data_IF_213401510216
#
_entry.id   IF_213401510216
#
_cell.length_a   1.000
_cell.length_b   1.000
_cell.length_c   1.000
_cell.angle_alpha   90.00
_cell.angle_beta   90.00
_cell.angle_gamma   90.00
#
_symmetry.space_group_name_H-M   'P 1'
#
loop_
_entity.id
_entity.type
_entity.pdbx_description
1 polymer ?
#
# COMPACT_ATOMS: atom_id res chain seq x y z
N UNK A 1 -5.12 16.31 3.68
CA UNK A 1 -4.62 15.72 2.62
C UNK A 1 -5.03 14.09 2.31
N UNK A 2 -4.81 13.00 1.72
CA UNK A 2 -5.28 12.08 1.52
C UNK A 2 -4.45 11.11 2.60
N UNK A 3 -5.50 10.16 3.14
CA UNK A 3 -4.99 9.03 4.09
C UNK A 3 -4.18 8.30 3.74
N UNK A 4 -2.89 7.65 4.15
CA UNK A 4 -2.04 7.01 3.51
C UNK A 4 -3.06 5.36 3.53
N UNK A 5 -3.67 4.85 4.18
CA UNK A 5 -4.26 3.32 4.11
C UNK A 5 -5.22 3.41 3.08
N UNK A 6 -5.49 4.61 2.36
CA UNK A 6 -6.54 4.71 1.50
C UNK A 6 -5.77 4.46 -0.21
N UNK A 7 -4.33 5.22 0.15
CA UNK A 7 -3.72 5.04 -1.41
C UNK A 7 -3.37 3.86 -1.47
N UNK A 8 -2.43 3.29 -0.15
CA UNK A 8 -2.69 2.04 -0.15
C UNK A 8 -3.71 0.77 -0.39
N UNK A 9 -4.64 0.91 -0.28
CA UNK A 9 -5.53 -0.08 -0.40
C UNK A 9 -6.40 0.46 -1.38
N UNK A 10 -6.86 1.44 -2.32
CA UNK A 10 -6.38 1.95 -3.87
C UNK A 10 -5.48 1.33 -4.78
N UNK A 11 -4.50 1.41 -4.63
CA UNK A 11 -2.84 0.77 -5.37
C UNK A 11 -2.90 -0.32 -5.27
N UNK A 12 -2.81 -1.23 -4.10
CA UNK A 12 -2.87 -2.31 -4.46
C UNK A 12 -3.84 -3.18 -4.07
N UNK A 13 -4.98 -3.31 -2.98
CA UNK A 13 -6.13 -4.12 -3.00
C UNK A 13 -6.95 -4.24 -4.46
N UNK A 14 -7.46 -2.79 -4.64
CA UNK A 14 -8.40 -2.95 -5.94
C UNK A 14 -7.75 -3.60 -6.85
N UNK A 15 -6.69 -3.60 -7.41
CA UNK A 15 -5.79 -3.76 -8.90
C UNK A 15 -6.02 -5.05 -8.54
N UNK A 16 -5.48 -6.13 -7.19
CA UNK A 16 -5.79 -7.27 -7.07
C UNK A 16 -7.14 -7.91 -7.36
N UNK A 17 -7.79 -7.32 -6.70
CA UNK A 17 -9.75 -7.64 -6.69
C UNK A 17 -9.86 -7.75 -7.96
N UNK A 18 -9.67 -6.85 -8.99
CA UNK A 18 -9.95 -6.62 -10.17
C UNK A 18 -9.15 -7.84 -11.21
N UNK A 19 -8.10 -7.96 -10.98
CA UNK A 19 -6.95 -9.01 -12.02
C UNK A 19 -7.56 -10.71 -11.45
N UNK A 20 -7.60 -10.90 -10.14
CA UNK A 20 -8.49 -12.04 -9.55
C UNK A 20 -9.64 -12.53 -9.76
N UNK A 21 -10.63 -11.61 -10.20
CA UNK A 21 -11.75 -12.05 -10.73
C UNK A 21 -11.85 -11.62 -12.01
N UNK A 22 -10.91 -11.27 -12.94
CA UNK A 22 -10.99 -11.52 -14.34
C UNK A 22 -10.48 -12.88 -14.49
N UNK A 23 -9.45 -13.69 -14.04
CA UNK A 23 -9.37 -14.71 -13.84
C UNK A 23 -10.08 -16.44 -13.57
N UNK A 24 -11.41 -15.60 -13.12
CA UNK A 24 -12.04 -16.14 -12.71
C UNK A 24 -12.03 -18.05 -11.60
N UNK A 25 -10.30 -17.79 -11.69
CA UNK A 25 -10.40 -19.51 -10.91
C UNK A 25 -10.13 -19.53 -9.41
N UNK A 26 -9.98 -20.56 -8.62
CA UNK A 26 -9.60 -20.83 -7.51
C UNK A 26 -7.94 -19.98 -7.93
N UNK A 27 -7.78 -19.57 -6.23
CA UNK A 27 -6.26 -19.06 -5.93
C UNK A 27 -5.45 -20.66 -5.57
N UNK A 28 -5.84 -21.51 -5.31
CA UNK A 28 -5.48 -22.81 -5.23
C UNK A 28 -6.81 -23.77 -5.50
N UNK A 29 -6.33 -24.82 -6.34
CA UNK A 29 -6.75 -26.45 -6.31
C UNK A 29 -6.94 -27.30 -5.12
N UNK A 30 -5.80 -26.70 -4.12
CA UNK A 30 -5.83 -27.51 -2.85
C UNK A 30 -5.50 -26.91 -1.52
N UNK A 31 -6.30 -27.06 -0.62
CA UNK A 31 -6.32 -26.60 0.73
C UNK A 31 -5.38 -26.64 1.44
N UNK A 32 -4.68 -27.77 1.28
CA UNK A 32 -3.64 -28.33 2.30
C UNK A 32 -2.53 -27.24 1.84
N UNK A 33 -2.06 -26.68 2.89
CA UNK A 33 -0.87 -26.33 3.79
C UNK A 33 -0.30 -27.81 3.50
N UNK A 34 0.63 -27.86 3.12
CA UNK A 34 1.50 -29.34 3.66
C UNK A 34 2.14 -29.64 4.62
N UNK A 35 3.11 -30.18 4.39
CA UNK A 35 4.32 -30.44 5.82
C UNK A 35 4.96 -29.33 5.79
N UNK A 36 5.16 -28.02 4.89
CA UNK A 36 6.24 -27.16 4.79
C UNK A 36 6.41 -26.40 5.54
N UNK A 37 5.38 -26.32 6.88
CA UNK A 37 5.98 -26.07 8.20
C UNK A 37 7.44 -25.86 8.69
N UNK A 38 8.06 -27.08 8.61
CA UNK A 38 9.33 -27.61 9.02
C UNK A 38 10.11 -26.87 7.75
N UNK A 39 9.93 -26.49 6.79
CA UNK A 39 10.65 -26.53 5.79
C UNK A 39 10.54 -24.89 5.62
N UNK A 40 9.24 -23.85 6.09
CA UNK A 40 9.40 -22.67 6.43
C UNK A 40 10.27 -22.35 7.72
N UNK A 41 10.90 -23.26 8.39
CA UNK A 41 11.85 -22.43 9.31
C UNK A 41 13.08 -23.14 9.14
N UNK A 42 13.11 -23.80 8.40
CA UNK A 42 14.43 -24.39 7.59
C UNK A 42 14.95 -23.51 6.90
N UNK A 43 14.47 -22.56 5.96
CA UNK A 43 14.51 -21.72 5.21
C UNK A 43 15.00 -20.35 5.88
N UNK A 44 14.45 -19.90 6.99
CA UNK A 44 14.57 -18.98 8.29
C UNK A 44 16.11 -19.10 8.51
N UNK A 45 17.16 -20.56 8.77
CA UNK A 45 17.91 -21.01 9.21
C UNK A 45 18.51 -20.63 7.75
N UNK A 46 18.60 -21.56 6.77
CA UNK A 46 19.49 -21.61 5.92
C UNK A 46 19.56 -20.27 5.16
N UNK A 47 18.74 -18.63 5.29
CA UNK A 47 18.94 -17.63 4.67
C UNK A 47 19.21 -16.91 6.20
N UNK A 48 19.84 -17.08 6.94
CA UNK A 48 20.15 -16.73 8.64
C UNK A 48 20.55 -14.99 8.83
N UNK A 49 21.45 -15.13 7.22
CA UNK A 49 22.26 -13.79 6.93
C UNK A 49 21.21 -13.01 6.57
N UNK A 50 20.27 -13.43 5.27
CA UNK A 50 19.14 -12.76 5.34
C UNK A 50 18.43 -11.62 5.88
N UNK A 51 17.93 -12.95 7.50
CA UNK A 51 17.38 -12.30 8.24
C UNK A 51 18.33 -10.98 9.13
N UNK A 52 19.36 -11.33 9.81
CA UNK A 52 19.79 -10.74 10.53
C UNK A 52 20.22 -9.27 9.77
N UNK A 53 20.58 -9.43 8.68
CA UNK A 53 21.15 -8.34 7.74
C UNK A 53 19.53 -7.03 8.05
N UNK A 54 18.55 -8.30 7.20
CA UNK A 54 17.24 -7.03 7.24
C UNK A 54 17.04 -6.66 8.97
N UNK A 55 17.17 -7.63 9.50
CA UNK A 55 16.65 -7.26 11.09
C UNK A 55 17.17 -5.43 11.53
N UNK A 56 18.44 -6.18 10.96
CA UNK A 56 19.35 -4.74 11.37
C UNK A 56 19.24 -3.38 10.68
N UNK A 57 18.66 -3.35 9.76
CA UNK A 57 17.87 -2.08 8.67
C UNK A 57 17.06 -1.95 9.39
N UNK A 58 16.26 -2.86 10.00
CA UNK A 58 14.85 -3.21 10.69
C UNK A 58 14.83 -2.26 12.03
N UNK A 59 16.02 -2.54 12.67
CA UNK A 59 15.94 -1.79 13.20
C UNK A 59 16.72 -0.20 13.70
N UNK A 60 18.03 0.09 12.59
CA UNK A 60 18.15 1.13 12.06
C UNK A 60 17.30 2.12 11.76
N UNK A 61 16.07 2.13 11.21
CA UNK A 61 14.68 2.69 10.21
C UNK A 61 14.29 3.21 11.68
N UNK A 62 13.98 1.93 12.19
CA UNK A 62 13.01 1.89 13.22
C UNK A 62 13.30 2.85 14.23
N UNK A 63 14.88 3.41 14.78
CA UNK A 63 15.68 3.92 15.63
C UNK A 63 15.20 5.54 14.78
N UNK A 64 15.51 5.84 13.63
CA UNK A 64 14.97 6.95 13.09
C UNK A 64 14.11 7.61 13.36
N UNK A 65 13.59 8.57 14.20
CA UNK A 65 12.17 9.08 14.60
C UNK A 65 11.95 9.63 13.09
N UNK A 66 10.14 9.55 12.48
CA UNK A 66 10.02 10.08 11.52
C UNK A 66 10.14 9.60 10.79
N UNK A 67 10.78 8.45 10.13
CA UNK A 67 10.85 7.63 9.09
C UNK A 67 9.66 6.68 8.86
N UNK A 68 9.13 6.30 10.06
CA UNK A 68 7.80 5.80 9.73
C UNK A 68 7.85 3.77 9.46
N UNK A 69 6.80 3.07 10.01
CA UNK A 69 7.13 1.53 9.47
C UNK A 69 7.09 0.99 7.90
N UNK A 70 6.11 1.80 7.32
CA UNK A 70 6.00 0.73 6.16
C UNK A 70 6.81 0.89 5.21
N UNK A 71 7.72 1.76 5.20
CA UNK A 71 8.93 1.91 4.53
C UNK A 71 10.29 0.93 4.62
N UNK A 72 10.37 0.48 5.63
CA UNK A 72 10.95 -0.12 5.92
C UNK A 72 10.90 -2.23 5.03
N UNK A 73 9.89 -2.38 4.94
CA UNK A 73 9.31 -3.39 4.54
C UNK A 73 10.44 -3.10 2.71
N UNK A 74 9.85 -2.21 2.11
CA UNK A 74 10.15 -1.80 0.89
C UNK A 74 11.96 -1.57 0.81
N UNK A 75 12.90 -1.33 1.21
CA UNK A 75 13.98 -0.91 1.83
C UNK A 75 14.34 -2.36 1.98
N UNK A 76 14.19 -3.16 2.76
CA UNK A 76 14.46 -4.48 2.92
C UNK A 76 14.11 -5.85 1.92
N UNK A 77 13.17 -5.42 1.34
CA UNK A 77 12.81 -6.08 -0.13
C UNK A 77 13.62 -5.61 -1.11
N UNK A 78 14.16 -4.13 -1.62
CA UNK A 78 15.13 -3.60 -2.22
C UNK A 78 16.38 -4.01 -2.03
N UNK A 79 17.14 -4.22 -0.94
CA UNK A 79 17.51 -4.19 -0.41
C UNK A 79 18.45 -5.68 -0.84
N UNK A 80 17.96 -6.97 -0.54
CA UNK A 80 17.95 -8.13 -0.90
C UNK A 80 17.72 -8.92 -2.30
N UNK A 81 17.14 -8.18 -3.75
CA UNK A 81 16.84 -7.71 -4.66
C UNK A 81 18.04 -7.34 -5.15
N UNK A 82 18.71 -6.27 -4.71
CA UNK A 82 20.22 -5.56 -5.04
C UNK A 82 21.12 -6.79 -4.86
N UNK A 83 20.92 -7.42 -3.49
CA UNK A 83 22.54 -7.95 -3.38
C UNK A 83 22.52 -9.71 -3.63
N UNK A 84 21.21 -9.64 -4.34
CA UNK A 84 20.98 -11.19 -4.64
C UNK A 84 21.25 -11.66 -6.36
N UNK A 85 22.42 -12.54 -7.40
CA UNK A 85 22.29 -13.09 -8.32
C UNK A 85 21.09 -13.28 -8.92
N UNK A 86 20.37 -13.66 -8.44
CA UNK A 86 18.79 -14.54 -9.08
C UNK A 86 17.32 -13.73 -8.97
N UNK A 87 17.62 -12.36 -9.35
CA UNK A 87 16.82 -11.58 -9.73
C UNK A 87 15.55 -12.04 -10.13
N UNK A 88 15.57 -12.63 -11.21
CA UNK A 88 14.24 -12.95 -12.00
C UNK A 88 13.26 -13.80 -10.97
N UNK A 89 13.72 -14.64 -9.91
CA UNK A 89 12.99 -15.51 -9.36
C UNK A 89 12.03 -14.38 -8.30
N UNK A 90 12.21 -13.16 -8.19
CA UNK A 90 11.93 -12.13 -6.78
C UNK A 90 10.26 -12.09 -7.63
N UNK A 91 8.88 -11.89 -6.71
CA UNK A 91 7.77 -11.97 -7.17
C UNK A 91 7.08 -12.89 -7.96
N UNK A 92 7.72 -13.94 -7.80
CA UNK A 92 7.18 -15.57 -8.49
C UNK A 92 7.44 -16.40 -7.30
N UNK A 93 7.44 -16.04 -5.79
CA UNK A 93 7.06 -16.75 -4.70
C UNK A 93 8.56 -17.31 -4.43
N UNK A 94 9.74 -16.65 -4.36
CA UNK A 94 11.05 -16.71 -3.56
C UNK A 94 11.13 -16.19 -2.11
N UNK A 95 11.32 -17.45 -1.33
CA UNK A 95 11.21 -17.14 0.37
C UNK A 95 12.09 -16.18 0.48
N UNK A 96 13.00 -15.37 0.29
CA UNK A 96 14.10 -14.72 0.86
C UNK A 96 13.09 -13.13 0.20
N UNK A 97 12.48 -13.04 -0.75
CA UNK A 97 11.68 -11.81 -1.10
C UNK A 97 10.42 -11.66 0.32
N UNK A 98 10.35 -13.18 1.01
CA UNK A 98 9.09 -12.54 2.45
C UNK A 98 9.90 -12.56 3.65
N UNK A 99 11.28 -13.13 3.51
CA UNK A 99 11.99 -13.27 5.12
C UNK A 99 12.69 -12.01 5.20
N UNK A 100 13.21 -11.31 4.10
CA UNK A 100 13.66 -9.44 4.13
C UNK A 100 12.37 -8.74 4.91
N UNK A 101 11.61 -8.41 4.05
CA UNK A 101 10.71 -7.37 4.70
C UNK A 101 10.16 -7.66 6.05
N UNK A 102 9.55 -9.21 6.35
CA UNK A 102 9.30 -9.98 8.10
C UNK A 102 10.03 -9.44 8.78
N UNK A 103 11.44 -9.47 8.71
CA UNK A 103 12.22 -9.53 9.53
C UNK A 103 12.84 -8.43 9.78
N UNK A 104 12.57 -7.67 8.87
CA UNK A 104 12.78 -5.74 8.87
C UNK A 104 11.89 -5.30 9.77
N UNK A 105 10.30 -5.47 8.96
CA UNK A 105 9.35 -5.10 9.98
C UNK A 105 9.32 -5.15 11.32
N UNK A 106 9.44 -6.82 11.92
CA UNK A 106 9.71 -7.41 13.24
C UNK A 106 10.45 -6.25 14.01
N UNK A 107 11.91 -6.07 13.60
CA UNK A 107 12.78 -5.57 14.23
C UNK A 107 12.39 -4.28 14.41
N UNK A 108 12.10 -3.55 13.39
CA UNK A 108 11.76 -1.86 13.30
C UNK A 108 10.53 -1.60 14.77
N UNK A 109 10.10 -2.41 15.30
CA UNK A 109 9.25 -2.38 15.91
C UNK A 109 10.20 -1.90 17.84
N UNK A 110 11.24 -2.54 17.68
CA UNK A 110 12.13 -2.96 18.66
C UNK A 110 13.08 -1.73 18.52
N UNK A 111 13.46 -1.29 17.29
CA UNK A 111 14.18 -0.03 17.23
C UNK A 111 13.62 1.22 17.44
N UNK A 112 11.86 1.22 16.91
CA UNK A 112 11.29 2.30 17.12
C UNK A 112 10.91 2.35 18.76
N UNK A 113 11.12 1.82 19.57
CA UNK A 113 11.75 2.35 21.28
C UNK A 113 12.73 2.86 21.87
N UNK A 114 13.68 3.10 21.09
CA UNK A 114 14.89 3.58 21.25
C UNK A 114 14.56 5.26 21.02
N UNK A 115 14.03 5.92 20.10
CA UNK A 115 13.65 7.48 20.06
C UNK A 115 12.73 7.90 21.09
N UNK A 116 11.77 6.76 21.18
CA UNK A 116 10.19 7.00 22.09
C UNK A 116 10.63 6.67 23.78
N UNK A 117 11.58 6.36 24.18
CA UNK A 117 12.25 5.54 25.32
C UNK A 117 13.54 7.01 26.07
N UNK A 118 13.98 6.95 24.97
CA UNK A 118 15.49 7.95 25.40
C UNK A 118 15.26 9.35 24.79
N UNK A 119 14.40 10.01 24.01
CA UNK A 119 14.22 11.05 23.67
C UNK A 119 12.83 11.93 23.60
N UNK A 120 11.51 10.63 23.97
CA UNK A 120 10.17 10.93 24.31
C UNK A 120 9.56 11.60 23.11
N UNK A 121 10.44 11.04 21.74
CA UNK A 121 10.11 11.33 20.50
C UNK A 121 9.87 10.29 19.62
N UNK A 122 8.51 9.97 19.44
CA UNK A 122 8.10 8.57 18.68
C UNK A 122 8.45 8.47 17.59
N UNK A 123 8.64 6.86 17.36
CA UNK A 123 9.84 6.25 16.26
C UNK A 123 8.44 6.11 15.37
N UNK A 124 7.35 6.06 15.52
CA UNK A 124 6.01 5.13 14.83
C UNK A 124 5.12 6.05 15.62
N UNK A 125 3.90 6.06 14.61
CA UNK A 125 2.36 6.35 14.73
C UNK A 125 2.01 5.20 16.85
N UNK A 126 2.00 4.29 16.09
CA UNK A 126 2.01 3.60 17.32
C UNK A 126 2.56 3.77 18.84
N UNK A 127 3.90 4.26 18.78
CA UNK A 127 4.88 4.37 19.48
C UNK A 127 4.04 6.18 20.11
N UNK A 128 3.56 6.84 19.41
CA UNK A 128 2.75 8.10 20.14
C UNK A 128 2.06 7.94 20.34
N UNK A 129 0.99 6.93 20.40
CA UNK A 129 0.20 6.19 21.58
C UNK A 129 0.57 5.71 22.64
N UNK A 130 1.59 5.04 22.70
CA UNK A 130 2.11 4.79 23.46
C UNK A 130 2.78 5.47 24.59
N UNK A 131 3.26 6.83 24.25
CA UNK A 131 3.81 7.93 24.51
C UNK A 131 2.43 8.56 25.53
N UNK A 132 1.44 8.90 24.53
CA UNK A 132 0.61 9.11 24.87
C UNK A 132 -0.33 8.60 26.46
N UNK A 133 0.37 7.31 26.28
CA UNK A 133 -0.68 6.44 27.25
C UNK A 133 0.10 6.45 28.35
N UNK A 134 1.56 6.39 28.52
CA UNK A 134 2.40 7.40 29.80
C UNK A 134 2.29 8.27 30.43
N UNK A 135 2.11 9.50 29.36
CA UNK A 135 1.58 10.82 30.33
C UNK A 135 0.16 10.53 30.90
N UNK A 136 -0.61 9.99 30.43
CA UNK A 136 -1.80 9.79 30.95
C UNK A 136 -1.97 9.22 32.39
N UNK A 137 -0.53 8.34 32.22
CA UNK A 137 -0.86 7.56 33.71
C UNK A 137 0.59 8.05 34.39
N UNK A 138 1.03 9.47 33.99
CA UNK A 138 1.77 10.15 35.09
C UNK A 138 3.35 9.42 34.57
N UNK A 139 3.90 9.16 33.65
CA UNK A 139 5.62 8.77 33.11
C UNK A 139 5.34 9.51 32.50
N UNK A 140 6.61 10.40 32.51
CA UNK A 140 7.63 11.11 31.46
C UNK A 140 8.67 10.36 30.65
N UNK A 141 8.36 9.96 29.50
CA UNK A 141 9.69 9.49 28.50
C UNK A 141 10.67 10.28 28.68
N UNK A 142 11.97 9.67 28.32
CA UNK A 142 13.21 10.31 28.32
C UNK A 142 14.46 9.79 29.15
N UNK A 143 15.59 10.47 29.15
CA UNK A 143 16.48 9.29 29.76
C UNK A 143 16.21 9.05 31.22
N UNK A 144 15.33 9.84 31.82
CA UNK A 144 14.73 8.95 33.33
C UNK A 144 14.60 7.51 33.34
N UNK A 145 13.77 6.95 31.70
CA UNK A 145 13.29 5.71 31.75
C UNK A 145 14.68 4.97 31.89
N UNK A 146 15.93 5.14 31.51
CA UNK A 146 17.32 4.60 31.82
C UNK A 146 17.79 4.27 32.36
N UNK A 147 17.24 5.20 33.75
CA UNK A 147 17.71 5.60 34.83
C UNK A 147 17.00 5.32 35.96
N UNK A 148 16.15 5.84 36.33
CA UNK A 148 14.98 5.49 37.15
C UNK A 148 13.99 4.60 37.01
N UNK A 149 13.38 4.05 35.73
CA UNK A 149 12.18 3.57 35.10
C UNK A 149 12.77 2.79 34.60
N UNK A 150 14.06 1.77 35.29
CA UNK A 150 14.84 0.81 34.03
C UNK A 150 13.58 -0.66 34.12
N UNK A 151 13.07 -0.84 35.15
CA UNK A 151 12.02 -1.96 35.52
C UNK A 151 11.10 -1.26 34.37
N UNK A 152 10.43 -0.61 34.17
CA UNK A 152 9.57 -0.39 33.12
C UNK A 152 9.90 -0.38 31.78
N UNK A 153 11.28 -0.10 31.46
CA UNK A 153 11.72 -0.10 29.90
C UNK A 153 12.24 -1.34 29.67
N UNK A 154 12.66 -2.43 30.76
CA UNK A 154 12.71 -3.45 30.61
C UNK A 154 11.57 -4.66 30.15
N UNK A 155 10.69 -4.22 30.86
CA UNK A 155 9.19 -4.67 30.96
C UNK A 155 8.73 -4.49 29.76
N UNK A 156 8.86 -3.18 28.87
CA UNK A 156 8.23 -3.17 27.90
C UNK A 156 9.33 -4.09 26.34
N UNK A 157 10.16 -3.75 27.16
CA UNK A 157 11.38 -4.76 25.93
C UNK A 157 10.77 -6.54 26.05
N UNK A 158 10.83 -6.97 26.93
CA UNK A 158 10.21 -7.92 27.08
C UNK A 158 8.89 -8.55 26.19
N UNK A 159 7.83 -7.05 26.82
CA UNK A 159 6.49 -7.45 26.62
C UNK A 159 6.33 -7.57 24.90
N UNK A 160 7.02 -6.45 24.31
CA UNK A 160 6.98 -6.62 22.92
C UNK A 160 7.89 -7.87 21.98
N UNK A 161 8.85 -8.39 22.85
CA UNK A 161 9.23 -10.04 22.76
C UNK A 161 8.24 -10.79 22.91
N UNK A 162 8.05 -11.10 23.79
CA UNK A 162 6.66 -12.18 24.30
C UNK A 162 5.93 -12.05 23.09
N UNK A 163 5.45 -10.56 23.00
CA UNK A 163 4.16 -10.47 22.45
C UNK A 163 4.27 -10.72 20.66
N UNK A 164 5.54 -10.28 20.37
CA UNK A 164 5.59 -10.63 19.12
C UNK A 164 5.72 -12.47 18.86
N UNK A 165 6.38 -13.47 19.62
CA UNK A 165 6.14 -14.69 19.89
C UNK A 165 4.84 -15.17 20.25
N UNK A 166 3.84 -14.87 21.03
CA UNK A 166 2.68 -14.90 21.20
C UNK A 166 1.33 -15.11 19.55
N UNK A 167 1.61 -13.68 18.93
CA UNK A 167 1.51 -13.06 17.61
C UNK A 167 2.04 -14.67 16.29
N UNK A 168 3.14 -14.61 16.63
CA UNK A 168 3.78 -16.17 15.88
C UNK A 168 2.51 -17.06 16.07
N UNK A 169 2.73 -17.38 17.26
CA UNK A 169 1.91 -18.93 17.58
C UNK A 169 0.31 -18.82 17.31
N UNK A 170 -0.13 -17.70 17.82
CA UNK A 170 -1.81 -17.41 17.37
C UNK A 170 -1.51 -17.39 15.60
N UNK A 171 -0.69 -16.92 15.00
CA UNK A 171 -0.08 -17.01 13.24
C UNK A 171 -0.45 -18.20 13.05
N UNK A 172 0.30 -19.04 13.84
CA UNK A 172 0.73 -20.22 12.85
C UNK A 172 -0.84 -21.41 13.39
N UNK A 173 -1.64 -20.95 14.34
CA UNK A 173 -2.46 -21.67 14.51
C UNK A 173 -3.77 -21.49 13.56
N UNK A 174 -3.71 -20.25 13.21
CA UNK A 174 -4.98 -19.62 12.46
C UNK A 174 -5.00 -19.61 10.49
N UNK A 175 -3.29 -20.16 10.35
CA UNK A 175 -3.15 -20.09 8.79
C UNK A 175 -3.71 -21.66 8.38
N UNK A 176 -3.65 -22.46 9.17
CA UNK A 176 -4.35 -23.57 8.09
C UNK A 176 -6.37 -22.90 8.43
N UNK A 177 -6.48 -22.47 8.75
CA UNK A 177 -8.06 -21.40 8.61
C UNK A 177 -7.91 -20.90 7.94
N UNK A 178 -6.93 -19.80 7.20
CA UNK A 178 -6.78 -18.95 6.25
C UNK A 178 -6.82 -19.36 5.08
N UNK A 179 -5.64 -20.64 5.14
CA UNK A 179 -5.42 -21.36 3.75
C UNK A 179 -6.70 -22.09 3.29
N UNK A 180 -7.65 -22.69 3.66
CA UNK A 180 -8.75 -22.92 3.20
C UNK A 180 -9.81 -21.95 2.52
N UNK A 181 -9.64 -20.55 2.47
CA UNK A 181 -10.14 -19.59 2.54
C UNK A 181 -9.42 -19.43 1.06
N UNK A 182 -8.31 -19.40 0.28
CA UNK A 182 -7.90 -19.89 -1.25
C UNK A 182 -8.65 -20.78 -1.77
N UNK A 183 -9.51 -21.90 -1.43
CA UNK A 183 -9.82 -22.98 -2.30
C UNK A 183 -11.29 -22.19 -2.64
N UNK A 184 -12.07 -21.10 -1.76
CA UNK A 184 -12.96 -20.75 -2.27
C UNK A 184 -13.08 -20.06 -3.26
N UNK A 185 -13.89 -20.41 -4.46
CA UNK A 185 -13.73 -19.63 -6.15
C UNK A 185 -14.23 -18.17 -5.34
N UNK A 186 -13.16 -17.36 -6.06
CA UNK A 186 -12.38 -15.99 -5.73
C UNK A 186 -13.92 -15.14 -6.01
N UNK A 187 -14.73 -15.17 -7.00
CA UNK A 187 -16.05 -14.94 -7.09
C UNK A 187 -17.20 -14.57 -5.26
N UNK A 188 -16.74 -15.37 -4.63
CA UNK A 188 -17.73 -15.40 -3.38
C UNK A 188 -17.21 -14.50 -2.12
N UNK A 189 -16.00 -14.65 -2.37
CA UNK A 189 -14.75 -13.75 -1.50
C UNK A 189 -14.80 -12.01 -1.75
N UNK A 190 -14.66 -11.92 -3.07
CA UNK A 190 -14.64 -10.69 -3.64
C UNK A 190 -15.76 -9.84 -3.25
N UNK A 191 -16.89 -9.83 -3.25
CA UNK A 191 -18.07 -8.75 -2.56
C UNK A 191 -17.72 -8.36 -0.93
N UNK A 192 -17.47 -9.63 -0.69
CA UNK A 192 -16.78 -9.20 1.01
C UNK A 192 -15.56 -8.30 0.98
N UNK A 193 -14.63 -8.88 0.37
CA UNK A 193 -13.49 -7.90 0.26
C UNK A 193 -13.52 -6.62 -0.19
N UNK A 194 -14.48 -6.15 -1.22
CA UNK A 194 -14.80 -5.07 -0.89
C UNK A 194 -15.86 -3.70 -0.09
N UNK A 195 -16.43 -5.28 0.36
CA UNK A 195 -17.36 -4.30 1.59
C UNK A 195 -16.44 -4.00 2.49
N UNK A 196 -15.00 -5.03 2.92
CA UNK A 196 -13.93 -4.61 3.93
C UNK A 196 -13.14 -3.85 3.38
N UNK A 197 -12.51 -3.53 2.17
CA UNK A 197 -12.19 -2.47 1.94
C UNK A 197 -12.48 -1.00 1.89
N UNK A 198 -14.01 -0.76 1.58
CA UNK A 198 -14.79 0.24 1.68
C UNK A 198 -14.69 0.34 3.34
N UNK A 199 -15.30 -0.75 3.89
CA UNK A 199 -15.05 -0.46 5.60
C UNK A 199 -14.04 0.33 5.91
N UNK A 200 -12.53 -0.42 5.45
CA UNK A 200 -11.03 0.27 6.37
C UNK A 200 -10.93 1.31 5.77
N UNK A 201 -11.09 1.70 4.13
CA UNK A 201 -11.17 3.63 3.68
C UNK A 201 -11.82 4.17 4.92
N UNK A 202 -13.19 4.09 4.65
CA UNK A 202 -14.04 5.13 5.50
C UNK A 202 -13.73 5.13 7.27
N UNK A 203 -12.77 4.19 7.81
CA UNK A 203 -12.18 3.79 8.72
C UNK A 203 -11.02 5.38 9.36
N UNK A 204 -10.94 5.94 8.01
CA UNK A 204 -9.57 6.92 7.76
C UNK A 204 -9.66 8.39 8.50
N UNK A 205 -10.90 8.78 7.98
CA UNK A 205 -11.59 10.02 8.84
C UNK A 205 -12.93 10.22 8.69
N UNK A 206 -13.46 8.61 8.44
CA UNK A 206 -15.05 8.67 8.81
C UNK A 206 -15.96 9.99 7.48
N UNK A 207 -15.23 10.05 6.94
CA UNK A 207 -15.64 10.97 5.84
C UNK A 207 -16.36 10.19 4.59
N UNK A 208 -17.29 10.83 3.33
CA UNK A 208 -17.49 10.03 2.29
C UNK A 208 -16.46 10.72 1.49
N UNK A 209 -14.97 11.38 1.71
CA UNK A 209 -14.36 11.86 1.10
C UNK A 209 -13.48 10.81 0.68
N UNK A 210 -13.11 10.15 2.19
CA UNK A 210 -12.60 8.61 2.23
C UNK A 210 -12.74 7.54 1.30
N UNK A 211 -14.15 7.50 0.44
CA UNK A 211 -14.68 6.71 -0.14
C UNK A 211 -14.30 6.78 -1.62
N UNK A 212 -14.54 8.37 -2.27
CA UNK A 212 -14.49 8.62 -3.65
C UNK A 212 -12.58 8.40 -3.33
N UNK A 213 -11.87 8.86 -2.69
CA UNK A 213 -10.87 8.84 -2.85
C UNK A 213 -9.77 7.53 -3.02
N UNK A 214 -10.60 6.77 -2.20
CA UNK A 214 -10.34 5.00 -2.34
C UNK A 214 -10.78 4.56 -3.83
N UNK A 215 -12.23 5.31 -4.38
CA UNK A 215 -12.05 4.76 -5.91
C UNK A 215 -11.25 5.42 -7.27
N UNK A 216 -10.81 6.80 -6.74
CA UNK A 216 -9.91 7.72 -7.33
C UNK A 216 -8.75 6.84 -7.35
N UNK A 217 -8.31 6.77 -5.97
CA UNK A 217 -6.64 5.67 -6.34
C UNK A 217 -6.65 4.32 -6.22
N UNK A 218 -7.81 3.87 -6.40
CA UNK A 218 -8.53 2.24 -7.57
C UNK A 218 -7.87 2.10 -8.58
N UNK A 219 -9.26 3.27 -8.72
CA UNK A 219 -8.85 3.22 -10.34
C UNK A 219 -7.61 3.69 -11.58
N UNK A 220 -6.95 4.18 -10.72
CA UNK A 220 -4.92 4.65 -10.72
C UNK A 220 -4.15 3.66 -10.81
N UNK A 221 -4.80 2.79 -9.70
CA UNK A 221 -3.83 1.81 -9.31
C UNK A 221 -4.27 0.73 -10.36
N UNK A 222 -5.20 0.56 -10.83
CA UNK A 222 -5.74 -0.93 -12.34
C UNK A 222 -5.10 0.00 -13.38
N UNK A 223 -5.26 0.97 -13.50
CA UNK A 223 -4.41 1.50 -14.65
C UNK A 223 -2.71 1.39 -14.79
N UNK A 224 -1.76 2.06 -13.18
CA UNK A 224 -0.74 1.88 -13.21
C UNK A 224 -0.25 0.00 -13.26
N UNK A 225 -1.47 -0.74 -12.58
CA UNK A 225 -1.27 -2.08 -13.15
C UNK A 225 -1.38 -2.78 -14.13
N UNK A 226 -1.77 -2.47 -15.03
CA UNK A 226 -2.46 -2.60 -16.52
C UNK A 226 -1.08 -2.04 -17.65
N UNK A 227 -0.89 -0.94 -17.18
CA UNK A 227 0.59 -0.28 -18.09
C UNK A 227 2.00 -0.60 -17.64
N UNK A 228 2.15 -1.75 -16.73
CA UNK A 228 3.18 -1.64 -16.02
C UNK A 228 4.04 -0.39 -15.23
N UNK A 229 3.50 0.40 -14.71
CA UNK A 229 4.07 1.64 -14.05
C UNK A 229 3.89 0.49 -12.86
N UNK A 230 5.31 1.53 -12.15
CA UNK A 230 5.12 1.04 -10.35
C UNK A 230 4.85 1.52 -9.04
N UNK A 231 3.31 0.95 -8.86
CA UNK A 231 2.58 0.98 -7.60
C UNK A 231 3.61 1.57 -6.51
N UNK A 232 4.79 0.50 -5.90
CA UNK A 232 5.06 0.48 -5.25
C UNK A 232 6.33 1.58 -5.00
N UNK A 233 6.29 2.20 -6.03
CA UNK A 233 7.36 3.35 -6.11
C UNK A 233 6.70 4.32 -5.92
N UNK A 234 5.74 5.17 -6.24
CA UNK A 234 4.59 5.73 -5.96
C UNK A 234 4.05 6.10 -4.61
N UNK A 235 3.98 4.75 -4.37
CA UNK A 235 3.23 4.60 -2.50
C UNK A 235 4.58 4.59 -1.78
N UNK A 236 6.09 4.95 -1.95
CA UNK A 236 7.16 5.02 -1.15
C UNK A 236 6.96 6.51 -1.48
N UNK A 237 7.29 7.70 -2.63
CA UNK A 237 7.19 9.16 -2.76
C UNK A 237 6.02 9.35 -1.86
N UNK A 238 4.92 9.30 -1.76
CA UNK A 238 3.27 9.53 -1.27
C UNK A 238 3.34 9.25 0.09
N UNK A 239 4.59 8.35 0.49
CA UNK A 239 4.87 7.99 2.54
C UNK A 239 5.71 9.00 2.71
N UNK A 240 7.01 9.43 2.14
CA UNK A 240 8.01 10.20 1.71
C UNK A 240 7.12 11.76 2.34
N UNK A 241 6.37 11.86 1.23
CA UNK A 241 6.59 13.95 0.86
C UNK A 241 5.51 14.49 2.32
N UNK A 242 4.73 13.32 3.00
CA UNK A 242 4.38 14.29 3.89
C UNK A 242 5.70 14.99 5.14
N UNK A 243 6.92 14.63 5.30
CA UNK A 243 8.32 14.58 5.86
C UNK A 243 8.90 15.34 5.34
N UNK A 244 9.44 15.10 3.88
CA UNK A 244 10.20 15.35 2.93
C UNK A 244 9.95 16.98 3.28
N UNK A 245 8.47 17.02 2.48
CA UNK A 245 8.31 18.77 2.32
C UNK A 245 8.18 19.79 3.64
N UNK A 246 8.09 19.49 4.66
CA UNK A 246 8.39 20.28 5.98
C UNK A 246 9.68 20.65 6.31
N UNK A 247 10.37 19.66 5.94
CA UNK A 247 12.12 19.03 6.42
C UNK A 247 12.83 19.80 5.72
N UNK A 248 12.63 20.29 4.27
CA UNK A 248 13.10 21.16 3.29
C UNK A 248 12.65 22.32 3.61
N UNK A 249 11.34 22.89 4.12
CA UNK A 249 10.94 23.85 4.23
C UNK A 249 11.99 24.36 5.64
N UNK A 250 12.30 23.40 6.81
CA UNK A 250 13.28 23.98 8.11
C UNK A 250 14.30 23.94 7.54
N UNK A 251 15.28 23.26 6.52
CA UNK A 251 16.56 23.26 5.84
C UNK A 251 16.80 24.82 5.91
N UNK A 252 15.80 24.73 4.93
CA UNK A 252 16.17 26.37 3.74
C UNK A 252 15.85 27.66 4.41
N UNK A 253 15.09 27.74 5.54
CA UNK A 253 14.71 28.54 6.15
C UNK A 253 15.86 28.56 7.30
N UNK A 254 16.64 27.63 7.66
CA UNK A 254 17.57 27.77 8.60
C UNK A 254 18.80 27.91 7.72
N UNK A 255 19.55 27.48 6.52
CA UNK A 255 20.39 27.67 5.86
C UNK A 255 19.83 28.03 4.36
N UNK A 256 19.28 28.91 4.10
CA UNK A 256 19.17 29.36 2.78
C UNK A 256 19.06 28.39 2.13
N UNK A 257 19.89 28.22 0.92
CA UNK A 257 20.41 27.77 -0.33
C UNK A 257 21.59 27.25 -0.09
N UNK A 258 22.33 27.69 1.05
CA UNK A 258 24.04 27.09 1.10
C UNK A 258 23.99 25.99 1.96
N UNK A 259 22.72 25.31 1.85
CA UNK A 259 22.73 23.61 2.31
C UNK A 259 22.99 22.63 1.28
N UNK A 260 22.65 23.14 0.18
CA UNK A 260 23.17 22.62 -0.85
C UNK A 260 25.16 22.38 -0.97
N UNK A 261 25.51 23.31 -0.23
CA UNK A 261 27.11 23.25 -0.25
C UNK A 261 27.55 22.43 1.01
N UNK A 262 26.42 21.81 1.53
CA UNK A 262 27.09 20.58 3.22
C UNK A 262 27.77 19.77 2.66
N UNK A 263 29.06 19.23 2.88
CA UNK A 263 29.88 18.38 2.05
C UNK A 263 28.69 16.65 2.59
N UNK A 264 28.04 16.69 3.53
CA UNK A 264 27.05 15.83 3.59
C UNK A 264 25.95 15.64 2.15
N UNK A 265 25.58 16.10 2.01
CA UNK A 265 24.26 16.61 1.28
C UNK A 265 25.35 16.30 -0.22
N UNK A 266 26.36 17.14 -0.60
CA UNK A 266 26.76 16.75 -2.22
C UNK A 266 26.97 15.11 -2.03
N UNK A 267 27.95 14.69 -0.75
CA UNK A 267 27.93 12.99 -0.76
C UNK A 267 26.76 12.44 -1.28
N UNK A 268 25.90 12.93 -0.50
CA UNK A 268 24.02 12.23 -1.24
C UNK A 268 23.82 12.32 -2.64
N UNK A 269 24.11 13.51 -2.68
CA UNK A 269 23.45 13.77 -4.31
C UNK A 269 24.30 12.89 -5.73
N UNK A 270 25.62 12.90 -4.90
CA UNK A 270 27.00 12.62 -6.00
C UNK A 270 26.31 10.80 -5.96
N UNK A 271 26.22 10.50 -4.20
CA UNK A 271 25.92 8.90 -4.06
C UNK A 271 24.09 8.87 -5.12
N UNK A 272 23.46 9.42 -5.36
CA UNK A 272 22.25 9.54 -6.19
C UNK A 272 22.45 9.44 -7.13
N UNK A 273 23.05 10.93 -7.94
CA UNK A 273 23.22 10.69 -9.33
C UNK A 273 24.24 9.12 -9.58
N UNK A 274 25.37 8.85 -9.34
CA UNK A 274 25.84 6.93 -9.19
C UNK A 274 24.91 6.36 -9.22
N UNK A 275 23.56 6.16 -8.03
CA UNK A 275 22.65 5.09 -8.27
C UNK A 275 22.14 5.34 -9.50
N UNK A 276 21.41 6.15 -10.13
CA UNK A 276 20.74 6.14 -11.08
C UNK A 276 21.79 6.23 -12.34
N UNK A 277 22.45 6.69 -12.37
CA UNK A 277 23.86 5.90 -13.26
C UNK A 277 24.05 4.42 -13.49
N UNK A 278 23.88 4.02 -12.12
CA UNK A 278 24.75 2.18 -11.85
C UNK A 278 23.35 1.50 -12.31
N UNK A 279 21.94 2.17 -12.14
CA UNK A 279 20.83 1.58 -12.37
C UNK A 279 20.42 1.39 -13.79
N UNK A 280 21.05 2.99 -14.37
CA UNK A 280 20.61 2.52 -15.63
C UNK A 280 21.80 1.74 -16.78
N UNK A 281 23.04 1.79 -16.08
CA UNK A 281 24.15 1.25 -17.00
C UNK A 281 24.12 -0.37 -16.50
N UNK A 282 23.43 -0.86 -15.40
CA UNK A 282 23.00 -2.72 -15.07
C UNK A 282 21.82 -2.99 -15.37
N UNK A 283 20.83 -2.02 -16.09
CA UNK A 283 19.71 -2.94 -15.74
C UNK A 283 19.61 -4.00 -16.22
N UNK A 284 19.14 -4.71 -16.20
CA UNK A 284 18.64 -6.48 -16.61
C UNK A 284 18.06 -6.05 -17.37
N UNK A 285 17.06 -5.46 -18.07
CA UNK A 285 15.97 -5.52 -18.94
C UNK A 285 16.90 -4.70 -20.06
N UNK A 286 18.28 -4.49 -20.26
CA UNK A 286 19.02 -3.86 -21.23
C UNK A 286 19.48 -5.27 -22.24
N UNK A 287 18.45 -4.52 -23.41
CA UNK A 287 19.32 -5.88 -24.56
C UNK A 287 17.57 -6.62 -24.58
N UNK A 288 16.70 -7.19 -23.36
CA UNK A 288 15.45 -7.58 -23.74
C UNK A 288 14.84 -7.67 -25.46
N UNK A 289 14.70 -8.50 -26.34
CA UNK A 289 13.90 -8.16 -27.26
C UNK A 289 12.30 -8.65 -26.92
N UNK A 290 11.37 -7.62 -27.20
CA UNK A 290 10.03 -8.17 -27.06
C UNK A 290 8.77 -8.69 -27.93
N UNK A 291 8.02 -9.53 -28.20
CA UNK A 291 7.36 -9.65 -29.07
C UNK A 291 6.57 -8.76 -29.09
N UNK A 292 5.83 -8.32 -30.88
CA UNK A 292 4.72 -7.59 -30.69
C UNK A 292 3.39 -8.38 -30.57
N UNK A 293 3.63 -9.64 -30.07
CA UNK A 293 2.41 -10.49 -29.08
C UNK A 293 2.21 -10.10 -28.12
N UNK A 294 3.10 -9.72 -27.26
CA UNK A 294 3.48 -9.15 -25.96
C UNK A 294 2.61 -8.15 -25.80
N UNK A 295 3.13 -7.70 -23.98
CA UNK A 295 2.52 -6.75 -23.63
C UNK A 295 2.75 -5.70 -24.38
N UNK A 296 4.21 -5.40 -24.48
CA UNK A 296 5.37 -4.56 -25.14
C UNK A 296 5.09 -4.30 -26.77
N UNK A 297 4.00 -5.00 -27.17
CA UNK A 297 4.16 -4.82 -29.07
C UNK A 297 3.31 -2.71 -28.95
N UNK A 298 3.49 -3.08 -30.17
CA UNK A 298 2.90 -1.27 -30.65
C UNK A 298 1.64 -0.98 -31.14
N UNK A 299 1.07 -2.40 -31.37
CA UNK A 299 -0.60 -2.06 -31.64
C UNK A 299 -1.68 -1.51 -30.40
N UNK A 300 -2.26 -0.81 -30.81
CA UNK A 300 -3.58 -0.62 -29.51
C UNK A 300 -2.70 0.65 -28.30
N UNK A 301 -1.98 1.40 -28.49
CA UNK A 301 -1.09 1.84 -27.77
C UNK A 301 -2.10 3.18 -27.03
N UNK A 302 -2.99 3.08 -27.77
CA UNK A 302 -3.86 4.71 -27.23
C UNK A 302 -4.18 4.61 -25.89
N UNK A 303 -4.85 3.73 -24.87
CA UNK A 303 -5.06 3.71 -23.55
C UNK A 303 -4.08 4.02 -22.79
N UNK A 304 -3.16 3.20 -23.24
CA UNK A 304 -1.12 3.53 -22.54
C UNK A 304 -1.42 5.16 -22.80
N UNK A 305 -1.16 5.43 -23.86
CA UNK A 305 -0.78 6.80 -24.17
C UNK A 305 -1.59 8.47 -23.70
N UNK A 306 -3.31 7.88 -23.28
CA UNK A 306 -3.99 8.43 -22.99
C UNK A 306 -3.73 8.93 -21.21
N UNK A 307 -4.11 7.35 -20.42
CA UNK A 307 -3.29 7.34 -19.30
C UNK A 307 -1.85 8.42 -19.02
N UNK A 308 -0.91 7.90 -19.70
CA UNK A 308 0.24 8.88 -19.90
C UNK A 308 0.16 10.46 -19.83
N UNK A 309 -0.63 10.62 -20.92
CA UNK A 309 -1.12 12.25 -20.98
C UNK A 309 -1.80 12.96 -19.80
N UNK A 310 -2.92 11.80 -19.01
CA UNK A 310 -3.57 12.22 -17.99
C UNK A 310 -2.40 12.46 -16.64
N UNK A 311 -1.51 11.61 -16.29
CA UNK A 311 -0.46 12.14 -15.45
C UNK A 311 0.05 13.01 -15.60
N UNK A 312 0.72 13.22 -16.73
CA UNK A 312 1.53 14.44 -17.29
C UNK A 312 0.84 15.53 -16.78
N UNK A 313 -0.60 15.27 -17.39
CA UNK A 313 -1.75 16.45 -17.11
C UNK A 313 -1.40 16.77 -15.71
N UNK A 314 -1.30 16.02 -14.65
CA UNK A 314 -1.53 16.16 -13.38
C UNK A 314 -0.41 17.16 -13.08
N UNK A 315 0.60 16.56 -13.18
CA UNK A 315 2.33 16.93 -12.77
C UNK A 315 2.33 18.22 -13.32
N UNK A 316 1.71 18.94 -14.81
CA UNK A 316 1.99 20.15 -15.32
C UNK A 316 0.94 21.23 -14.42
N UNK A 317 -0.38 20.35 -14.12
CA UNK A 317 -1.30 20.99 -12.51
C UNK A 317 -0.44 21.71 -11.75
N UNK A 318 0.06 20.80 -11.06
CA UNK A 318 0.76 21.12 -10.12
C UNK A 318 1.64 21.80 -10.20
N UNK A 319 2.62 22.15 -11.03
CA UNK A 319 3.25 22.81 -11.34
C UNK A 319 2.90 24.10 -11.37
N UNK A 320 1.89 24.20 -12.08
CA UNK A 320 1.17 25.50 -12.41
C UNK A 320 0.51 25.86 -11.34
N UNK A 321 0.00 25.00 -10.17
CA UNK A 321 -0.87 25.62 -8.86
C UNK A 321 0.24 25.84 -8.00
N UNK A 322 1.44 25.41 -7.95
CA UNK A 322 2.73 25.67 -6.87
C UNK A 322 3.04 27.43 -7.14
N UNK A 323 2.79 27.92 -8.35
CA UNK A 323 2.80 29.36 -8.07
C UNK A 323 1.47 30.09 -7.44
N UNK A 324 0.52 29.59 -7.28
CA UNK A 324 -0.67 30.24 -6.08
C UNK A 324 0.11 30.01 -4.34
N UNK A 325 0.73 29.40 -4.02
CA UNK A 325 1.25 29.30 -2.80
C UNK A 325 2.78 30.07 -2.77
N UNK A 326 2.59 30.27 -1.49
CA UNK A 326 4.12 31.18 -0.60
C UNK A 326 5.46 31.06 -1.35
N UNK A 327 6.32 31.56 -1.68
CA UNK A 327 7.74 30.95 -2.24
C UNK A 327 8.10 29.92 -1.39
N UNK A 328 7.63 30.05 -0.05
CA UNK A 328 8.15 28.52 1.00
C UNK A 328 6.97 27.60 0.41
N UNK A 329 5.99 27.68 0.21
CA UNK A 329 5.20 26.32 0.26
C UNK A 329 5.07 25.82 -1.55
N UNK A 330 6.11 26.56 -2.55
CA UNK A 330 6.00 26.02 -3.77
C UNK A 330 7.10 25.38 -3.74
N UNK A 331 8.46 25.61 -2.85
CA UNK A 331 9.81 25.11 -3.41
C UNK A 331 9.46 23.23 -3.33
N UNK A 332 8.93 23.19 -2.96
CA UNK A 332 8.67 21.46 -2.52
C UNK A 332 8.10 20.83 -4.04
N UNK A 333 6.47 21.45 -3.89
CA UNK A 333 5.80 21.07 -4.97
C UNK A 333 6.24 21.91 -6.36
N UNK A 334 7.09 22.31 -7.06
CA UNK A 334 7.99 22.79 -8.17
C UNK A 334 9.14 21.68 -7.97
N UNK A 335 9.84 21.62 -7.38
CA UNK A 335 11.32 20.75 -7.04
C UNK A 335 10.71 18.96 -8.02
N UNK A 336 10.15 18.59 -7.13
CA UNK A 336 8.47 17.80 -7.36
C UNK A 336 8.32 17.26 -9.15
N UNK A 337 7.89 18.34 -9.15
CA UNK A 337 6.87 18.72 -10.53
C UNK A 337 7.78 18.96 -11.80
N UNK A 338 9.00 19.72 -11.59
CA UNK A 338 9.55 20.28 -12.70
C UNK A 338 10.76 19.06 -12.85
N UNK A 339 11.17 17.83 -12.11
CA UNK A 339 11.60 16.67 -12.41
C UNK A 339 10.55 15.32 -12.74
N UNK A 340 9.14 15.70 -12.76
CA UNK A 340 8.69 15.21 -13.35
C UNK A 340 7.91 15.18 -14.26
N UNK A 341 7.67 16.50 -15.21
CA UNK A 341 8.46 16.61 -16.22
C UNK A 341 9.21 16.82 -17.07
N UNK A 342 10.51 16.86 -16.86
CA UNK A 342 11.43 16.19 -17.48
C UNK A 342 11.47 14.96 -17.63
N UNK A 343 11.18 14.01 -16.35
CA UNK A 343 11.37 12.53 -16.71
C UNK A 343 9.84 11.61 -17.68
N UNK A 344 8.83 12.67 -18.01
CA UNK A 344 7.71 12.59 -18.45
C UNK A 344 8.16 12.56 -19.82
N UNK A 345 8.34 13.83 -19.88
CA UNK A 345 8.18 14.52 -21.86
C UNK A 345 9.16 13.47 -22.44
N UNK A 346 10.80 12.73 -22.13
CA UNK A 346 11.01 11.94 -22.89
C UNK A 346 10.26 10.40 -22.62
N UNK A 347 9.62 9.69 -21.78
CA UNK A 347 8.89 8.56 -21.82
C UNK A 347 8.15 9.21 -22.99
N UNK A 348 7.09 10.01 -22.87
CA UNK A 348 6.21 10.28 -23.72
C UNK A 348 6.40 10.07 -24.94
N UNK A 349 7.79 11.16 -25.21
CA UNK A 349 8.23 11.23 -26.66
C UNK A 349 8.50 9.54 -27.60
N UNK A 350 8.95 8.68 -26.39
CA UNK A 350 9.30 7.67 -27.05
C UNK A 350 8.21 6.34 -27.16
N UNK A 351 7.52 6.39 -26.36
CA UNK A 351 5.97 5.54 -26.20
C UNK A 351 5.20 6.05 -27.38
N UNK A 352 5.60 7.87 -28.21
CA UNK A 352 4.73 7.41 -29.16
C UNK A 352 5.42 7.40 -30.64
N UNK A 353 6.62 7.40 -30.28
CA UNK A 353 8.02 7.44 -31.62
C UNK A 353 8.17 5.75 -31.68
N UNK A 354 7.67 4.91 -30.65
CA UNK A 354 8.12 3.27 -30.60
C UNK A 354 7.31 2.63 -32.10
N UNK A 355 8.06 2.88 -32.98
CA UNK A 355 7.90 1.84 -34.21
C UNK A 355 7.99 0.24 -34.39
N UNK A 356 8.60 0.04 -33.00
CA UNK A 356 9.07 -1.43 -32.58
C UNK A 356 9.04 -1.54 -31.12
N UNK A 357 8.22 -2.81 -31.12
CA UNK A 357 8.21 -3.38 -29.80
C UNK A 357 9.23 -2.97 -28.45
N UNK A 358 8.70 -2.25 -27.37
CA UNK A 358 9.68 -1.74 -26.74
C UNK A 358 9.41 -1.62 -24.95
N UNK A 359 10.26 -1.69 -23.95
CA UNK A 359 10.09 -1.54 -22.65
C UNK A 359 9.12 -0.68 -22.44
N UNK A 360 9.22 0.86 -23.16
CA UNK A 360 7.98 1.85 -23.03
C UNK A 360 7.08 1.33 -23.36
N UNK A 361 6.34 0.86 -23.78
CA UNK A 361 4.77 -0.09 -23.80
C UNK A 361 5.03 -1.07 -23.33
N UNK A 362 3.90 -1.08 -22.76
CA UNK A 362 3.62 -2.10 -21.69
C UNK A 362 1.31 -2.07 -21.54
N UNK A 363 0.93 -3.16 -22.44
CA UNK A 363 -0.22 -3.33 -21.64
C UNK A 363 -0.78 -4.94 -21.34
N UNK A 364 -1.14 -5.04 -20.37
CA UNK A 364 -1.14 -6.59 -19.90
C UNK A 364 -2.92 -6.78 -20.24
N UNK A 365 -3.44 -6.13 -20.57
CA UNK A 365 -4.78 -6.61 -21.48
C UNK A 365 -4.35 -7.22 -22.99
N UNK A 366 -3.28 -7.37 -23.41
CA UNK A 366 -2.72 -7.63 -24.60
C UNK A 366 -3.24 -9.34 -24.68
N UNK A 367 -1.85 -9.44 -23.77
CA UNK A 367 -1.89 -10.93 -23.40
C UNK A 367 -3.31 -11.84 -22.37
N UNK A 368 -4.28 -11.06 -21.89
CA UNK A 368 -4.84 -12.12 -20.65
C UNK A 368 -5.80 -12.05 -21.69
N UNK A 369 -6.00 -13.98 -21.45
CA UNK A 369 -7.56 -14.24 -22.30
C UNK A 369 -8.29 -14.38 -21.35
N UNK A 370 -9.27 -13.41 -21.43
CA UNK A 370 -10.18 -13.18 -20.29
C UNK A 370 -11.86 -12.88 -21.01
N UNK A 371 -12.96 -13.41 -20.62
CA UNK A 371 -14.24 -13.33 -20.90
C UNK A 371 -14.48 -11.54 -20.92
N UNK A 372 -14.15 -10.82 -19.88
CA UNK A 372 -14.54 -9.71 -19.58
C UNK A 372 -13.36 -8.78 -19.37
N UNK A 373 -13.31 -7.26 -19.92
CA UNK A 373 -12.35 -6.89 -20.06
C UNK A 373 -12.17 -5.52 -17.86
N UNK A 374 -10.79 -5.19 -18.44
CA UNK A 374 -10.72 -4.69 -16.44
C UNK A 374 -11.68 -3.93 -16.48
N UNK A 375 -12.70 -2.93 -17.39
CA UNK A 375 -13.54 -1.79 -17.14
C UNK A 375 -14.73 -2.30 -16.56
N UNK A 376 -14.83 -3.76 -17.16
CA UNK A 376 -16.20 -4.38 -16.42
C UNK A 376 -16.35 -4.63 -15.03
N UNK A 377 -15.29 -4.90 -14.41
CA UNK A 377 -14.98 -5.34 -13.07
C UNK A 377 -14.96 -3.68 -12.17
N UNK A 378 -14.12 -2.26 -12.93
CA UNK A 378 -14.45 -1.06 -12.50
C UNK A 378 -16.02 -0.94 -12.36
N UNK A 379 -16.69 -0.82 -13.55
CA UNK A 379 -18.02 -0.74 -13.17
C UNK A 379 -18.89 -1.33 -11.81
N UNK A 380 -17.97 -2.60 -11.59
CA UNK A 380 -18.36 -3.42 -10.51
C UNK A 380 -18.03 -2.41 -9.22
N UNK A 381 -17.00 -1.93 -9.19
CA UNK A 381 -16.29 -0.98 -7.95
C UNK A 381 -17.30 0.18 -8.00
N UNK A 382 -17.26 0.89 -8.85
CA UNK A 382 -18.29 2.11 -9.28
C UNK A 382 -19.39 1.59 -8.18
N UNK A 383 -20.24 0.08 -9.06
CA UNK A 383 -21.55 0.27 -8.84
C UNK A 383 -21.55 -0.25 -7.04
N UNK A 384 -20.75 -0.34 -6.61
CA UNK A 384 -20.55 -0.39 -4.97
C UNK A 384 -20.81 0.80 -4.60
N UNK A 385 -19.84 1.79 -4.70
CA UNK A 385 -19.88 3.43 -4.70
C UNK A 385 -20.84 3.57 -4.83
N UNK A 386 -21.87 3.74 -5.83
CA UNK A 386 -23.03 3.86 -6.31
C UNK A 386 -24.33 3.74 -5.38
N UNK A 387 -24.14 2.34 -4.95
CA UNK A 387 -24.97 1.36 -4.51
C UNK A 387 -24.88 2.16 -2.70
N UNK A 388 -23.95 2.35 -2.48
CA UNK A 388 -23.37 3.10 -1.03
C UNK A 388 -23.92 4.00 -0.62
N UNK A 389 -23.65 5.05 -1.95
CA UNK A 389 -23.99 6.76 -2.39
C UNK A 389 -25.33 6.73 -2.23
N UNK A 390 -26.69 5.52 -2.44
CA UNK A 390 -27.69 5.46 -2.70
C UNK A 390 -28.71 5.57 -1.27
N UNK A 391 -28.05 4.49 -0.79
CA UNK A 391 -28.97 3.73 0.26
C UNK A 391 -27.80 3.38 1.76
N UNK A 392 -26.70 4.16 1.72
CA UNK A 392 -26.00 4.48 2.53
C UNK A 392 -25.12 2.75 2.77
N UNK A 393 -24.19 3.07 3.72
CA UNK A 393 -23.03 1.63 3.72
C UNK A 393 -23.68 0.32 3.63
N UNK A 394 -24.10 0.26 5.08
CA UNK A 394 -24.21 -1.58 5.37
C UNK A 394 -25.72 -2.03 4.14
N UNK A 395 -26.42 -1.47 3.85
CA UNK A 395 -27.64 -1.71 2.99
C UNK A 395 -26.87 -1.42 1.91
N UNK A 396 -26.04 -0.72 1.25
CA UNK A 396 -25.97 -0.84 -0.20
C UNK A 396 -24.75 -1.71 -0.42
N UNK A 397 -23.93 -1.89 0.77
CA UNK A 397 -22.90 -3.10 0.83
C UNK A 397 -23.88 -4.61 0.61
N UNK A 398 -24.59 -5.01 1.35
CA UNK A 398 -25.50 -5.97 1.44
C UNK A 398 -26.43 -6.13 -0.17
N UNK A 399 -26.65 -4.93 -0.48
CA UNK A 399 -27.67 -5.14 -1.77
C UNK A 399 -26.13 -5.29 -2.92
N UNK A 400 -25.79 -4.73 -2.59
CA UNK A 400 -23.82 -4.63 -3.39
C UNK A 400 -23.49 -6.34 -3.94
N UNK A 401 -23.81 -7.07 -2.66
CA UNK A 401 -23.72 -8.74 -2.51
C UNK A 401 -23.99 -9.58 -2.82
N UNK A 402 -25.49 -9.15 -3.01
CA UNK A 402 -26.78 -10.27 -3.14
C UNK A 402 -26.32 -10.10 -5.13
N UNK A 403 -26.83 -8.91 -5.16
CA UNK A 403 -26.54 -8.25 -6.91
C UNK A 403 -24.94 -9.59 -7.70
N UNK A 404 -24.19 -8.81 -6.82
CA UNK A 404 -22.79 -9.35 -7.64
C UNK A 404 -22.78 -10.75 -7.67
N UNK A 405 -23.63 -11.53 -6.35
CA UNK A 405 -23.43 -12.84 -6.32
C UNK A 405 -24.10 -13.47 -7.35
N UNK A 406 -25.41 -12.72 -7.69
CA UNK A 406 -26.65 -13.45 -8.46
C UNK A 406 -25.86 -13.83 -9.94
N UNK A 407 -25.33 -12.91 -10.37
CA UNK A 407 -24.79 -12.06 -11.78
C UNK A 407 -23.46 -13.08 -12.15
N UNK A 408 -22.46 -12.98 -10.84
CA UNK A 408 -21.26 -13.98 -10.97
C UNK A 408 -21.25 -15.41 -10.64
N UNK A 409 -22.19 -15.82 -9.76
CA UNK A 409 -22.05 -17.08 -8.61
C UNK A 409 -23.49 -17.91 -9.47
N UNK A 410 -24.56 -17.69 -9.69
CA UNK A 410 -25.45 -18.28 -9.68
C UNK A 410 -26.96 -17.62 -9.46
N UNK A 411 -27.99 -18.26 -9.91
CA UNK A 411 -29.40 -18.08 -9.28
C UNK A 411 -29.29 -18.66 -7.86
N UNK A 412 -29.24 -17.94 -6.28
CA UNK A 412 -30.02 -18.46 -5.76
C UNK A 412 -29.76 -17.38 -5.01
N UNK A 413 -31.12 -16.34 -4.95
CA UNK A 413 -31.65 -15.27 -4.27
C UNK A 413 -31.12 -15.68 -2.54
N UNK A 414 -31.73 -16.88 -2.17
CA UNK A 414 -32.07 -16.52 -0.49
C UNK A 414 -30.73 -17.13 0.09
N UNK A 415 -29.64 -17.85 -0.90
CA UNK A 415 -28.26 -18.25 -0.02
C UNK A 415 -27.37 -16.81 -0.56
N UNK A 416 -28.00 -16.15 -1.24
CA UNK A 416 -27.04 -14.57 -1.59
C UNK A 416 -27.57 -13.48 -0.77
N UNK A 417 -28.61 -13.73 -0.38
CA UNK A 417 -29.52 -12.72 0.52
C UNK A 417 -28.91 -12.93 2.05
N UNK A 418 -29.06 -14.10 2.34
CA UNK A 418 -28.00 -14.26 3.63
C UNK A 418 -26.74 -13.89 3.93
N UNK A 419 -26.26 -14.05 2.31
CA UNK A 419 -24.85 -13.70 2.45
C UNK A 419 -24.99 -12.10 2.77
N UNK A 420 -25.64 -11.42 1.98
CA UNK A 420 -25.75 -9.48 1.98
C UNK A 420 -26.22 -9.31 4.04
N UNK A 421 -27.27 -10.07 4.26
CA UNK A 421 -27.29 -9.91 5.39
C UNK A 421 -26.22 -10.34 6.67
N UNK A 422 -25.48 -11.01 6.26
CA UNK A 422 -24.62 -11.73 7.03
C UNK A 422 -23.40 -10.39 7.54
N UNK A 423 -22.98 -9.55 6.20
CA UNK A 423 -21.99 -8.55 6.41
C UNK A 423 -23.10 -7.36 6.82
N UNK A 424 -24.00 -7.17 6.70
CA UNK A 424 -24.94 -5.90 7.65
C UNK A 424 -24.30 -6.14 9.20
N UNK A 425 -25.00 -7.60 9.13
CA UNK A 425 -24.70 -8.11 10.96
C UNK A 425 -23.44 -8.21 10.82
N UNK A 426 -22.31 -8.22 10.16
CA UNK A 426 -20.91 -8.02 10.80
C UNK A 426 -20.59 -6.34 10.93
N UNK A 427 -20.97 -5.60 10.41
CA UNK A 427 -20.91 -4.45 10.22
C UNK A 427 -21.56 -3.60 11.52
N UNK A 428 -22.98 -4.19 12.00
CA UNK A 428 -23.29 -3.60 12.78
C UNK A 428 -22.85 -4.00 14.36
N UNK A 429 -22.42 -5.25 14.26
CA UNK A 429 -21.22 -5.60 15.47
C UNK A 429 -20.06 -4.74 15.63
N UNK A 430 -19.61 -4.23 14.55
CA UNK A 430 -18.59 -3.72 14.32
C UNK A 430 -18.67 -1.73 14.85
N UNK A 431 -19.83 -1.89 14.24
CA UNK A 431 -20.24 -0.32 14.70
C UNK A 431 -20.15 -0.44 16.06
N UNK A 432 -20.65 -1.23 16.49
CA UNK A 432 -21.18 -1.51 18.12
C UNK A 432 -19.85 -0.91 18.38
N UNK A 433 -18.89 -2.18 18.57
CA UNK A 433 -17.32 -2.35 19.61
C UNK A 433 -16.93 -1.04 18.96
N UNK A 434 -16.49 -0.42 17.89
CA UNK A 434 -16.18 0.54 17.57
C UNK A 434 -16.56 2.13 17.48
N UNK A 435 -17.68 2.39 18.18
CA UNK A 435 -18.77 3.17 18.13
C UNK A 435 -18.72 4.15 16.64
N UNK A 436 -19.50 3.70 15.55
CA UNK A 436 -19.00 3.65 14.16
C UNK A 436 -20.40 4.59 13.35
N UNK A 437 -20.49 5.64 13.86
CA UNK A 437 -21.52 5.93 12.35
C UNK A 437 -20.90 5.30 11.05
N UNK A 438 -21.55 5.10 10.34
CA UNK A 438 -21.68 4.62 8.32
C UNK A 438 -22.02 5.90 7.85
N UNK A 439 -21.69 6.27 6.84
CA UNK A 439 -21.96 7.46 5.79
C UNK A 439 -23.33 7.06 5.50
N UNK A 440 -23.91 8.24 5.70
CA UNK A 440 -25.69 8.30 4.90
C UNK A 440 -25.43 8.30 3.59
N UNK A 441 -26.34 7.81 3.07
CA UNK A 441 -26.69 7.86 1.57
C UNK A 441 -27.91 8.42 1.23
N UNK A 442 -28.93 8.64 0.39
CA UNK A 442 -29.56 9.34 -0.14
C UNK A 442 -30.83 9.16 0.47
N UNK A 443 -31.01 7.52 0.88
CA UNK A 443 -32.07 7.18 1.63
C UNK A 443 -32.16 7.71 3.12
N UNK A 444 -31.10 7.37 3.57
CA UNK A 444 -30.94 8.30 5.03
C UNK A 444 -31.71 9.85 5.07
N UNK A 445 -31.44 10.81 3.64
CA UNK A 445 -32.65 12.00 3.76
C UNK A 445 -33.67 11.78 3.86
N UNK A 446 -34.58 11.13 3.55
CA UNK A 446 -36.31 10.82 3.21
C UNK A 446 -36.32 10.11 4.51
N UNK A 447 -35.63 9.05 5.17
CA UNK A 447 -36.14 7.91 6.25
C UNK A 447 -35.02 8.00 7.14
N UNK A 448 -35.35 8.75 8.35
CA UNK A 448 -34.48 8.23 9.78
C UNK A 448 -34.31 6.95 9.92
N UNK A 449 -33.38 6.70 10.25
CA UNK A 449 -32.83 5.13 10.74
C UNK A 449 -31.81 5.34 12.30
N UNK A 450 -31.60 4.14 12.76
CA UNK A 450 -30.65 3.82 13.79
C UNK A 450 -29.49 4.88 13.62
N UNK A 451 -28.36 5.43 14.11
CA UNK A 451 -27.64 5.87 14.41
C UNK A 451 -26.33 5.48 13.77
N UNK A 452 -26.49 3.99 13.73
CA UNK A 452 -25.52 3.55 12.83
C UNK A 452 -25.28 3.08 11.73
N UNK A 453 -26.62 3.32 10.86
CA UNK A 453 -27.14 3.07 9.50
C UNK A 453 -27.31 4.26 9.00
N UNK A 454 -26.52 5.55 9.47
CA UNK A 454 -26.25 6.68 8.44
C UNK A 454 -27.52 7.94 9.19
N UNK A 455 -28.37 7.16 10.37
CA UNK A 455 -29.60 8.08 10.54
C UNK A 455 -29.14 8.79 11.56
#
# INVERSE_FOLDING_TARGET
>A
GIPIVIVGLGMFALPEIVDLLRRSTRISETASLGAGWIEGFKDVIRHRWIVVRCSVIGCIVGALPGLGGSVVDWIAYGHVIQTTKNRERYGTGDVRGVLAPESANNAKEGGALIPTLLFGIPGSGSMAILLGGFILIGIEPGITMLTQHLDLTFTMIWSLAIGNIAATVLCLLLANHIAKLTTIRYAYLAPFMLMLIFFAAFQATREWNDLFALFVMGTLGIYMKRFGWSRPALLIGYFLAPRLEPTIYQTYQVYGMSFLQHPIVIGLIIATVASIYAAWRFSPNRGQTYSEAGEHGTSNRKPQLIFAAVVFGCIVYALIDSFNYTWFGRIFMQIVAVVGVLLMLPLMYFMVRAEKPAGVLDDAERTIKVDYSVYHYLGWVLGMFALVGLVGFPFGSALFIFIFMQVKVGNAPLKHAIMGISGVAFLGVMSHFLTLRYPSGLLQSVIDMPWWLGG
#
